data_IF_075328044169
#
_entry.id   IF_075328044169
#
_cell.length_a   1.000
_cell.length_b   1.000
_cell.length_c   1.000
_cell.angle_alpha   90.00
_cell.angle_beta   90.00
_cell.angle_gamma   90.00
#
_symmetry.space_group_name_H-M   'P 1'
#
loop_
_entity.id
_entity.type
_entity.pdbx_description
1 polymer ?
#
# COMPACT_ATOMS: atom_id res chain seq x y z
N UNK A 1 -3.56 -16.62 -10.61
CA UNK A 1 -4.57 -15.38 -10.66
C UNK A 1 -3.86 -14.42 -10.99
N UNK A 2 -3.90 -13.55 -11.81
CA UNK A 2 -2.83 -12.24 -12.56
C UNK A 2 -3.34 -11.30 -11.57
N UNK A 3 -2.41 -10.78 -10.15
CA UNK A 3 -3.17 -9.52 -9.70
C UNK A 3 -3.09 -8.15 -10.37
N UNK A 4 -4.30 -7.27 -10.48
CA UNK A 4 -4.29 -6.28 -11.14
C UNK A 4 -4.88 -5.37 -9.93
N UNK A 5 -3.89 -4.37 -9.62
CA UNK A 5 -4.38 -3.77 -8.26
C UNK A 5 -5.38 -2.25 -8.57
N UNK A 6 -5.57 -2.23 -9.79
CA UNK A 6 -6.91 -1.45 -10.02
C UNK A 6 -8.63 -2.15 -9.79
N UNK A 7 -8.34 -3.48 -9.97
CA UNK A 7 -9.44 -4.18 -9.51
C UNK A 7 -10.01 -3.84 -7.72
N UNK A 8 -8.68 -3.80 -6.93
CA UNK A 8 -8.89 -3.89 -5.45
C UNK A 8 -8.63 -2.66 -5.13
N UNK A 9 -8.09 -1.60 -5.90
CA UNK A 9 -7.94 -0.32 -5.02
C UNK A 9 -9.26 0.47 -4.48
N UNK A 10 -10.58 -0.12 -5.49
CA UNK A 10 -11.91 0.50 -4.91
C UNK A 10 -12.17 -0.08 -3.61
N UNK A 11 -12.09 -1.43 -3.22
CA UNK A 11 -12.95 -1.99 -2.46
C UNK A 11 -11.69 -1.88 -1.15
N UNK A 12 -10.26 -1.58 -1.49
CA UNK A 12 -9.57 -1.41 0.00
C UNK A 12 -10.24 0.00 -0.04
N UNK A 13 -10.58 1.32 -0.88
CA UNK A 13 -10.73 2.45 -0.21
C UNK A 13 -12.15 2.65 0.48
N UNK A 14 -13.00 1.59 0.05
CA UNK A 14 -14.28 1.51 0.63
C UNK A 14 -13.92 0.86 2.19
N UNK A 15 -13.21 0.00 2.46
CA UNK A 15 -13.21 -0.98 3.40
C UNK A 15 -12.02 0.19 4.90
N UNK A 16 -11.24 0.76 3.82
CA UNK A 16 -10.70 1.39 5.14
C UNK A 16 -11.23 2.97 5.13
N UNK A 17 -12.23 3.52 4.68
CA UNK A 17 -13.02 4.87 4.24
C UNK A 17 -11.81 5.56 3.95
N UNK A 18 -11.13 5.59 2.72
CA UNK A 18 -10.11 6.54 2.24
C UNK A 18 -10.35 7.08 0.92
N UNK A 19 -10.23 8.29 0.60
CA UNK A 19 -10.07 9.69 -0.18
C UNK A 19 -9.11 9.25 -1.52
N UNK A 20 -9.59 9.68 -2.27
CA UNK A 20 -8.21 9.89 -3.20
C UNK A 20 -7.54 11.25 -3.16
N UNK A 21 -6.52 10.51 -2.97
CA UNK A 21 -5.12 11.41 -2.51
C UNK A 21 -4.80 12.66 -3.97
N UNK A 22 -4.61 14.04 -3.09
CA UNK A 22 -3.44 14.85 -3.40
C UNK A 22 -2.12 14.34 -4.29
N UNK A 23 -1.48 14.87 -5.00
CA UNK A 23 -0.09 14.91 -5.51
C UNK A 23 0.74 15.58 -4.42
N UNK A 24 1.86 14.53 -3.86
CA UNK A 24 2.82 14.83 -3.57
C UNK A 24 4.04 15.33 -3.87
N UNK A 25 4.84 16.61 -4.11
CA UNK A 25 6.00 17.49 -4.45
C UNK A 25 7.05 16.78 -3.29
N UNK A 26 7.70 16.12 -4.07
CA UNK A 26 8.76 15.74 -3.67
C UNK A 26 10.59 16.50 -4.09
N UNK A 27 10.14 17.77 -4.45
CA UNK A 27 11.05 18.96 -4.66
C UNK A 27 11.34 18.48 -6.23
N UNK A 28 11.37 17.26 -6.94
CA UNK A 28 11.93 17.31 -7.98
C UNK A 28 10.97 17.13 -9.04
N UNK A 29 9.93 16.24 -8.69
CA UNK A 29 8.64 15.84 -9.32
C UNK A 29 7.14 15.63 -8.14
N UNK A 30 6.27 15.62 -8.92
CA UNK A 30 4.83 15.39 -7.93
C UNK A 30 4.62 13.84 -7.91
N UNK A 31 4.63 13.23 -6.89
CA UNK A 31 3.84 11.68 -7.28
C UNK A 31 3.39 11.48 -7.07
N UNK A 32 1.63 11.06 -7.47
CA UNK A 32 0.47 10.79 -6.58
C UNK A 32 0.26 9.46 -6.28
N UNK A 33 -0.13 9.49 -4.46
CA UNK A 33 -0.50 8.07 -4.19
C UNK A 33 -1.69 7.04 -4.58
N UNK A 34 -1.91 6.25 -3.80
CA UNK A 34 -3.31 5.34 -4.43
C UNK A 34 -4.26 5.62 -3.66
N UNK A 35 -3.92 5.99 -2.64
CA UNK A 35 -5.17 5.93 -1.71
C UNK A 35 -4.70 7.18 -0.13
N UNK A 36 -5.58 7.92 0.11
CA UNK A 36 -5.43 8.50 1.45
C UNK A 36 -6.47 8.47 2.29
N UNK A 37 -5.82 7.41 3.24
CA UNK A 37 -6.65 7.34 4.50
C UNK A 37 -6.28 7.54 6.05
N UNK A 38 -7.27 9.03 6.57
CA UNK A 38 -6.67 9.56 6.95
C UNK A 38 -5.69 10.49 6.85
N UNK A 39 -4.61 10.40 7.27
CA UNK A 39 -3.45 11.41 7.59
C UNK A 39 -2.58 9.97 6.62
N UNK A 40 -2.42 9.29 6.26
CA UNK A 40 -1.55 8.36 5.61
C UNK A 40 -2.18 7.83 4.16
N UNK A 41 -0.98 8.42 3.62
CA UNK A 41 -1.21 7.88 2.38
C UNK A 41 -0.57 6.81 1.54
N UNK A 42 -0.76 5.59 0.70
CA UNK A 42 -0.88 4.56 0.77
C UNK A 42 -0.41 4.41 -0.57
N UNK A 43 0.67 3.50 -0.78
CA UNK A 43 1.04 3.17 -1.94
C UNK A 43 0.49 1.07 -2.29
N UNK A 44 -0.47 0.89 -3.24
CA UNK A 44 -0.82 -0.58 -3.41
C UNK A 44 -0.69 -1.09 -4.28
N UNK A 45 0.19 -2.38 -4.08
CA UNK A 45 0.89 -3.13 -5.06
C UNK A 45 0.54 -4.47 -4.93
N UNK A 46 0.78 -5.12 -6.35
CA UNK A 46 0.61 -6.67 -6.33
C UNK A 46 1.71 -7.27 -5.83
N UNK A 47 1.38 -8.74 -4.94
CA UNK A 47 2.67 -8.82 -4.47
C UNK A 47 4.37 -9.56 -5.18
N UNK A 48 4.06 -9.31 -6.48
CA UNK A 48 4.93 -9.71 -7.36
C UNK A 48 5.91 -7.81 -7.39
N UNK A 49 5.36 -6.89 -7.20
CA UNK A 49 5.73 -5.41 -7.40
C UNK A 49 6.16 -4.77 -6.03
N UNK A 50 6.23 -5.48 -4.94
CA UNK A 50 6.11 -4.77 -3.46
C UNK A 50 7.29 -4.16 -3.27
N UNK A 51 8.22 -4.45 -3.89
CA UNK A 51 9.47 -3.48 -4.26
C UNK A 51 9.13 -2.40 -4.37
N UNK A 52 8.68 -1.91 -6.08
CA UNK A 52 8.32 -0.96 -6.72
C UNK A 52 7.48 0.18 -5.76
N UNK A 53 6.54 -0.68 -5.36
CA UNK A 53 5.59 -0.11 -4.03
C UNK A 53 6.44 0.63 -2.91
N UNK A 54 7.30 -0.09 -1.92
CA UNK A 54 7.98 0.49 -0.82
C UNK A 54 8.79 1.58 -1.26
N UNK A 55 9.40 2.00 -2.55
CA UNK A 55 10.23 2.72 -3.52
C UNK A 55 9.26 4.06 -3.69
N UNK A 56 7.53 4.15 -3.94
CA UNK A 56 7.03 4.76 -3.73
C UNK A 56 6.33 5.33 -2.49
N UNK A 57 6.19 4.82 -1.81
CA UNK A 57 5.79 4.83 -0.13
C UNK A 57 6.87 5.47 0.75
N UNK A 58 8.12 5.31 0.54
CA UNK A 58 9.39 5.75 1.04
C UNK A 58 9.74 6.87 0.42
N UNK A 59 8.90 7.87 -1.05
CA UNK A 59 8.93 8.85 -1.44
C UNK A 59 8.18 9.51 -1.27
N UNK A 60 6.87 8.96 -0.57
CA UNK A 60 5.67 9.91 0.31
C UNK A 60 6.27 10.60 1.09
N UNK A 61 6.83 9.58 1.99
CA UNK A 61 7.55 9.79 3.18
C UNK A 61 8.52 10.94 2.83
N UNK A 62 9.37 10.88 1.90
CA UNK A 62 10.66 11.99 1.84
C UNK A 62 9.86 13.33 1.12
N UNK A 63 8.57 13.34 0.90
CA UNK A 63 7.85 14.32 0.58
C UNK A 63 6.81 15.02 2.55
N UNK A 64 7.40 14.68 2.86
CA UNK A 64 7.16 15.07 4.11
C UNK A 64 5.53 14.46 5.07
N UNK A 65 4.99 13.37 4.36
CA UNK A 65 3.78 12.51 4.67
C UNK A 65 4.15 11.79 5.60
N UNK A 66 2.85 10.87 5.69
CA UNK A 66 2.65 9.87 6.53
C UNK A 66 2.86 8.84 5.27
N UNK A 67 3.12 7.76 5.58
CA UNK A 67 3.38 7.00 4.19
C UNK A 67 2.73 5.69 4.85
N UNK A 68 2.32 4.52 3.91
CA UNK A 68 2.15 3.28 3.98
C UNK A 68 2.28 2.06 2.80
N UNK A 69 2.18 1.06 2.83
CA UNK A 69 2.21 0.57 1.99
C UNK A 69 1.26 -0.91 2.08
N UNK A 70 0.35 -1.30 1.09
CA UNK A 70 -0.23 -2.83 1.23
C UNK A 70 0.03 -3.49 0.32
N UNK A 71 -0.04 -4.20 0.46
CA UNK A 71 0.18 -5.81 -0.32
C UNK A 71 -1.07 -6.12 -0.90
N UNK A 72 -1.30 -6.65 -1.96
CA UNK A 72 -2.43 -7.87 -2.28
C UNK A 72 -1.88 -8.94 -2.57
N UNK A 73 -2.05 -10.17 -1.75
CA UNK A 73 -1.44 -11.01 -2.01
C UNK A 73 -2.43 -12.20 -2.42
N UNK A 74 -1.71 -13.19 -3.78
CA UNK A 74 -2.18 -13.76 -4.15
C UNK A 74 -1.89 -15.59 -3.66
N UNK A 75 -0.68 -15.47 -3.62
CA UNK A 75 -0.08 -16.68 -3.65
C UNK A 75 1.49 -16.47 -2.53
N UNK A 76 1.47 -15.76 -1.99
CA UNK A 76 3.07 -15.60 -1.18
C UNK A 76 2.91 -15.01 0.00
N UNK A 77 1.45 -15.52 0.77
CA UNK A 77 1.54 -14.58 2.38
C UNK A 77 2.75 -14.53 3.69
N UNK A 78 3.12 -15.77 3.43
CA UNK A 78 4.13 -15.62 4.21
C UNK A 78 5.82 -15.11 3.99
N UNK A 79 5.99 -14.98 2.68
CA UNK A 79 7.00 -13.95 2.34
C UNK A 79 6.64 -12.61 2.30
N UNK A 80 5.76 -12.25 1.93
CA UNK A 80 4.49 -10.96 1.88
C UNK A 80 4.90 -10.30 3.17
N UNK A 81 4.41 -11.44 4.86
CA UNK A 81 4.09 -10.82 5.70
C UNK A 81 5.56 -10.32 6.58
N UNK A 82 6.70 -11.62 6.28
CA UNK A 82 7.84 -11.18 6.75
C UNK A 82 8.31 -9.95 6.11
N UNK A 83 8.19 -9.37 4.50
CA UNK A 83 8.86 -8.49 4.37
C UNK A 83 7.81 -7.07 4.94
N UNK A 84 6.81 -7.37 4.78
CA UNK A 84 5.84 -6.09 5.73
C UNK A 84 6.54 -5.82 7.06
N UNK A 85 6.93 -6.72 7.54
CA UNK A 85 6.97 -6.77 9.30
C UNK A 85 8.46 -5.77 8.78
N UNK A 86 9.58 -6.34 8.05
CA UNK A 86 10.78 -5.98 8.11
C UNK A 86 10.91 -3.96 7.40
N UNK A 87 9.80 -3.95 6.33
CA UNK A 87 9.27 -2.59 6.11
C UNK A 87 9.23 -1.82 7.24
N UNK A 88 8.11 -2.05 8.35
CA UNK A 88 7.55 -1.15 9.71
C UNK A 88 8.57 -1.31 10.12
N UNK A 89 9.57 -2.39 10.60
CA UNK A 89 10.65 -1.82 11.64
C UNK A 89 11.70 -1.42 10.89
N UNK A 90 11.75 -1.07 10.00
CA UNK A 90 12.79 -0.18 9.07
C UNK A 90 12.89 0.86 8.85
N UNK A 91 11.56 0.73 8.51
CA UNK A 91 11.44 2.51 7.17
C UNK A 91 10.37 3.34 8.46
N UNK A 92 10.06 2.46 9.67
CA UNK A 92 8.45 3.00 10.26
C UNK A 92 7.50 3.21 9.14
N UNK A 93 6.87 2.46 8.37
CA UNK A 93 5.74 3.08 7.32
C UNK A 93 4.76 1.98 8.34
N UNK A 94 3.42 2.41 7.75
CA UNK A 94 1.93 1.72 8.00
C UNK A 94 2.04 0.41 7.24
N UNK A 95 1.97 -0.57 7.34
CA UNK A 95 1.91 -1.72 6.72
C UNK A 95 0.53 -2.81 6.88
N UNK A 96 0.20 -2.97 5.57
CA UNK A 96 -1.17 -4.01 5.68
C UNK A 96 -1.17 -4.46 4.51
N UNK A 97 -1.86 -6.15 4.39
CA UNK A 97 -2.35 -6.69 3.08
C UNK A 97 -3.53 -6.93 3.14
N UNK A 98 -3.95 -7.14 2.13
CA UNK A 98 -5.39 -7.24 1.33
C UNK A 98 -4.89 -9.00 0.99
N UNK A 99 -5.63 -9.66 1.68
CA UNK A 99 -5.80 -11.08 0.93
C UNK A 99 -7.65 -11.53 0.90
N UNK A 100 -7.83 -11.93 -0.59
CA UNK A 100 -9.15 -12.13 -0.69
C UNK A 100 -9.63 -13.26 -0.81
N UNK A 101 -10.57 -14.13 -0.54
CA UNK A 101 -11.25 -15.19 -0.32
C UNK A 101 -12.84 -15.25 -0.32
N UNK A 102 -13.35 -16.25 -1.34
CA UNK A 102 -14.68 -16.04 -1.37
C UNK A 102 -15.54 -15.61 -1.73
N UNK A 103 -14.76 -14.12 -2.79
CA UNK A 103 -15.64 -13.03 -2.92
C UNK A 103 -15.47 -11.96 -1.85
N UNK A 104 -14.75 -11.68 -0.63
CA UNK A 104 -14.30 -10.76 -0.08
C UNK A 104 -12.78 -10.63 0.09
N UNK A 105 -12.42 -9.53 0.40
CA UNK A 105 -11.22 -9.33 0.60
C UNK A 105 -11.22 -8.80 2.10
N UNK A 106 -10.30 -9.39 2.84
CA UNK A 106 -9.41 -9.06 4.18
C UNK A 106 -8.98 -7.94 4.08
N UNK A 107 -8.71 -7.12 4.98
CA UNK A 107 -7.38 -6.16 5.21
C UNK A 107 -6.94 -6.35 6.88
N UNK A 108 -5.79 -6.78 6.45
CA UNK A 108 -4.63 -6.90 7.55
C UNK A 108 -3.75 -6.17 8.05
N UNK A 109 -3.80 -5.80 9.11
CA UNK A 109 -2.47 -4.60 9.43
C UNK A 109 -1.26 -5.89 10.20
N UNK A 110 -0.20 -5.41 9.02
CA UNK A 110 1.21 -5.92 10.31
C UNK A 110 2.04 -5.45 11.08
#
# INVERSE_FOLDING_TARGET
>A
MTCVERQYIPIIRLKLNCEDPEPINVGFANIKPDLKCGDTYFEVECEDKAHYGLGQALAYRYGGKQAGLIIIVINRYGEVMKFLKWVKEKFNLRTMVVVCENNDCNILNV
#
